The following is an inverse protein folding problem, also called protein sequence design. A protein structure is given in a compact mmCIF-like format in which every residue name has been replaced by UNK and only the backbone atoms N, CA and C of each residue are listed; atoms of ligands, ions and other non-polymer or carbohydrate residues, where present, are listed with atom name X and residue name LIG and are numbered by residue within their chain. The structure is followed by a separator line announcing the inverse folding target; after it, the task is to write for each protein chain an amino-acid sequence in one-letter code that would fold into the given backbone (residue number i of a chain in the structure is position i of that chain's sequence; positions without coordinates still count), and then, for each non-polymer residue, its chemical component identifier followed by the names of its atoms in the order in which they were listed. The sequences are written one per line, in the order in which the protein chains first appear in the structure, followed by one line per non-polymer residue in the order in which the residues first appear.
data_IF_373212292440
#
_entry.id   IF_373212292440
#
_cell.length_a   1.000
_cell.length_b   1.000
_cell.length_c   1.000
_cell.angle_alpha   90.00
_cell.angle_beta   90.00
_cell.angle_gamma   90.00
#
_symmetry.space_group_name_H-M   'P 1'
#
loop_
_entity.id
_entity.type
_entity.pdbx_description
1 polymer ?
#
# COMPACT_ATOMS: atom_id res chain seq x y z
N UNK A 1 74.70 -42.56 31.42
CA UNK A 1 75.08 -43.99 30.63
C UNK A 1 73.59 -44.37 30.33
N UNK A 2 73.48 -44.61 29.27
CA UNK A 2 72.13 -46.01 28.63
C UNK A 2 70.74 -45.42 29.01
N UNK A 3 70.07 -44.86 27.51
CA UNK A 3 68.98 -45.64 27.35
C UNK A 3 69.03 -46.61 27.38
N UNK A 4 67.98 -47.56 27.37
CA UNK A 4 67.18 -47.77 26.32
C UNK A 4 65.27 -47.59 25.88
N UNK A 5 65.10 -47.79 24.73
CA UNK A 5 63.55 -47.80 24.20
C UNK A 5 62.51 -49.08 24.68
N UNK A 6 61.17 -48.82 24.69
CA UNK A 6 60.38 -49.46 24.15
C UNK A 6 59.25 -49.18 23.94
N UNK A 7 58.08 -48.71 23.69
CA UNK A 7 56.74 -48.53 23.11
C UNK A 7 55.78 -49.71 24.03
N UNK A 8 54.32 -48.60 24.55
CA UNK A 8 53.30 -49.35 24.16
C UNK A 8 52.11 -48.74 24.72
N UNK A 9 51.56 -47.64 24.45
CA UNK A 9 50.89 -46.82 25.46
C UNK A 9 49.30 -47.35 24.92
N UNK A 10 48.51 -48.21 25.76
CA UNK A 10 47.34 -48.93 25.57
C UNK A 10 46.07 -48.17 25.88
N UNK A 11 45.08 -48.75 25.39
CA UNK A 11 43.61 -48.84 24.89
C UNK A 11 43.23 -47.83 26.13
N UNK A 12 42.16 -46.95 25.72
CA UNK A 12 40.71 -46.87 26.81
C UNK A 12 40.12 -46.00 25.70
N UNK A 13 38.83 -47.03 25.02
CA UNK A 13 37.58 -46.78 25.77
C UNK A 13 37.00 -45.46 25.60
N UNK A 14 35.72 -44.88 25.20
CA UNK A 14 34.51 -46.14 24.49
C UNK A 14 33.59 -45.14 23.94
N UNK A 15 32.40 -45.61 23.28
CA UNK A 15 31.47 -45.30 23.08
C UNK A 15 31.11 -44.73 21.69
N UNK A 16 30.44 -45.74 20.78
CA UNK A 16 29.78 -45.42 19.70
C UNK A 16 28.57 -45.26 19.39
N UNK A 17 27.96 -43.81 20.16
CA UNK A 17 26.53 -44.14 20.14
C UNK A 17 25.94 -43.18 18.24
N UNK A 18 25.42 -44.05 17.49
CA UNK A 18 25.25 -43.62 16.42
C UNK A 18 24.13 -42.38 16.64
N UNK A 19 24.33 -41.03 16.16
CA UNK A 19 23.17 -40.27 15.68
C UNK A 19 23.37 -39.52 14.38
N UNK A 20 23.06 -40.55 13.31
CA UNK A 20 23.12 -39.61 11.90
C UNK A 20 21.71 -38.16 12.09
N UNK A 21 22.35 -37.08 11.85
CA UNK A 21 21.56 -35.98 11.47
C UNK A 21 22.13 -35.19 10.08
N UNK A 22 21.37 -35.66 8.88
CA UNK A 22 21.53 -35.64 7.92
C UNK A 22 21.56 -33.77 7.65
N UNK A 23 22.43 -32.98 7.73
CA UNK A 23 22.21 -31.77 7.35
C UNK A 23 21.61 -31.25 6.07
N UNK A 24 20.16 -31.38 5.86
CA UNK A 24 19.57 -30.49 5.11
C UNK A 24 20.13 -29.13 5.44
N UNK A 25 20.04 -28.92 4.80
CA UNK A 25 19.89 -26.93 4.65
C UNK A 25 18.10 -26.97 5.08
N UNK A 26 18.11 -26.32 5.92
CA UNK A 26 17.12 -25.63 6.21
C UNK A 26 17.06 -24.68 5.62
N UNK A 27 16.97 -24.06 4.67
CA UNK A 27 16.35 -22.41 4.17
C UNK A 27 15.57 -22.11 4.72
N UNK A 28 16.02 -21.46 5.94
CA UNK A 28 16.12 -20.40 6.54
C UNK A 28 15.03 -19.66 5.53
N UNK A 29 14.17 -19.59 5.10
CA UNK A 29 13.00 -18.51 4.63
C UNK A 29 12.42 -18.07 6.42
N UNK A 30 13.39 -16.84 6.52
CA UNK A 30 12.83 -16.05 7.37
C UNK A 30 11.90 -15.65 6.46
N UNK A 31 10.61 -15.92 6.38
CA UNK A 31 8.86 -15.66 5.64
C UNK A 31 8.85 -14.27 6.34
N UNK A 32 8.48 -13.38 5.76
CA UNK A 32 8.34 -11.50 6.05
C UNK A 32 6.79 -11.60 6.65
N UNK A 33 6.81 -12.21 7.81
CA UNK A 33 5.26 -12.94 8.61
C UNK A 33 4.13 -12.17 9.25
N UNK A 34 4.24 -10.77 8.27
CA UNK A 34 3.35 -9.55 8.28
C UNK A 34 3.21 -8.56 7.24
N UNK A 35 3.94 -8.75 5.91
CA UNK A 35 3.37 -7.79 5.12
C UNK A 35 3.30 -8.36 3.92
N UNK A 36 4.27 -9.42 4.15
CA UNK A 36 4.84 -10.23 2.29
C UNK A 36 4.01 -11.43 2.40
N UNK A 37 3.08 -11.82 3.35
CA UNK A 37 2.56 -13.31 4.03
C UNK A 37 1.69 -13.41 3.22
N UNK A 38 1.56 -14.02 2.08
CA UNK A 38 0.71 -14.54 1.33
C UNK A 38 -0.78 -14.94 2.09
N UNK A 39 -1.69 -14.80 1.96
CA UNK A 39 -2.93 -14.75 2.24
C UNK A 39 -3.45 -16.08 1.68
N UNK A 40 -3.88 -17.10 2.20
CA UNK A 40 -4.82 -18.30 1.68
C UNK A 40 -5.72 -17.85 0.07
N UNK A 41 -5.40 -18.75 -0.47
CA UNK A 41 -5.63 -18.77 -2.10
C UNK A 41 -7.64 -18.10 -1.98
N UNK A 42 -7.85 -17.30 -2.52
CA UNK A 42 -9.15 -16.91 -2.50
C UNK A 42 -10.14 -17.93 -3.42
N UNK A 43 -10.87 -17.99 -2.78
CA UNK A 43 -12.07 -19.21 -3.42
C UNK A 43 -12.49 -18.83 -4.93
N UNK A 44 -12.75 -19.71 -5.60
CA UNK A 44 -13.36 -19.25 -7.13
C UNK A 44 -14.59 -18.10 -6.84
N UNK A 45 -15.66 -18.59 -6.16
CA UNK A 45 -16.39 -17.66 -5.75
C UNK A 45 -16.27 -16.28 -5.48
N UNK A 46 -15.29 -15.79 -5.07
CA UNK A 46 -14.68 -14.55 -4.42
C UNK A 46 -13.89 -14.04 -5.60
N UNK A 47 -13.24 -14.64 -5.85
CA UNK A 47 -12.53 -14.16 -7.86
C UNK A 47 -13.53 -13.91 -8.26
N UNK A 48 -14.44 -14.56 -8.63
CA UNK A 48 -15.51 -13.73 -9.38
C UNK A 48 -16.27 -12.76 -9.01
N UNK A 49 -16.84 -12.91 -7.86
CA UNK A 49 -17.40 -11.33 -7.20
C UNK A 49 -16.87 -10.21 -7.06
N UNK A 50 -15.17 -10.57 -7.55
CA UNK A 50 -13.88 -9.28 -7.83
C UNK A 50 -13.91 -9.14 -8.77
N UNK A 51 -13.86 -10.17 -9.89
CA UNK A 51 -13.92 -9.66 -11.21
C UNK A 51 -15.38 -8.55 -11.89
N UNK A 52 -16.69 -9.42 -11.31
CA UNK A 52 -17.56 -8.52 -11.14
C UNK A 52 -17.50 -6.99 -11.07
N UNK A 53 -17.46 -7.29 -9.09
CA UNK A 53 -17.07 -5.40 -9.37
C UNK A 53 -16.01 -4.95 -9.50
N UNK A 54 -15.00 -5.23 -10.08
CA UNK A 54 -14.02 -4.49 -10.74
C UNK A 54 -14.66 -4.26 -12.17
N UNK A 55 -15.69 -4.86 -12.82
CA UNK A 55 -16.13 -4.90 -14.17
C UNK A 55 -17.28 -3.46 -13.54
N UNK A 56 -17.76 -3.36 -12.70
CA UNK A 56 -18.66 -2.25 -12.55
C UNK A 56 -17.89 -1.20 -11.63
N UNK A 57 -16.91 -0.91 -11.62
CA UNK A 57 -16.53 0.10 -11.12
C UNK A 57 -15.41 0.65 -12.56
N UNK A 58 -15.29 -0.24 -13.93
CA UNK A 58 -14.64 0.18 -14.35
C UNK A 58 -15.94 0.91 -15.55
N UNK A 59 -17.49 0.19 -15.59
CA UNK A 59 -18.64 0.97 -16.09
C UNK A 59 -18.50 2.28 -15.53
N UNK A 60 -19.19 2.50 -14.20
CA UNK A 60 -18.66 3.71 -13.41
C UNK A 60 -17.69 4.65 -13.89
N UNK A 61 -16.36 4.33 -14.05
CA UNK A 61 -15.43 5.34 -14.75
C UNK A 61 -15.91 5.69 -15.78
N UNK A 62 -16.32 4.43 -16.57
CA UNK A 62 -16.35 5.33 -18.25
C UNK A 62 -17.73 5.56 -18.31
N UNK A 63 -18.93 5.95 -17.63
CA UNK A 63 -19.68 6.36 -17.16
C UNK A 63 -19.84 8.03 -16.71
N UNK A 64 -18.82 8.29 -15.82
CA UNK A 64 -18.56 9.54 -15.23
C UNK A 64 -18.11 10.85 -16.37
N UNK A 65 -17.74 10.27 -17.62
CA UNK A 65 -17.10 11.41 -18.44
C UNK A 65 -15.79 11.52 -18.37
N UNK A 66 -15.09 11.33 -16.83
CA UNK A 66 -14.10 11.51 -16.72
C UNK A 66 -13.04 10.94 -17.66
N UNK A 67 -11.38 11.69 -17.28
CA UNK A 67 -10.30 10.68 -18.01
C UNK A 67 -9.45 10.53 -16.89
N UNK A 68 -9.29 10.51 -16.08
CA UNK A 68 -8.73 10.41 -14.70
C UNK A 68 -9.47 10.19 -13.09
N UNK A 69 -8.94 9.17 -12.01
CA UNK A 69 -9.38 9.39 -11.46
C UNK A 69 -8.48 9.22 -10.34
N UNK A 70 -8.35 9.35 -9.01
CA UNK A 70 -7.87 8.84 -8.05
C UNK A 70 -8.31 7.97 -7.24
N UNK A 71 -7.72 6.50 -7.10
CA UNK A 71 -8.55 5.46 -6.42
C UNK A 71 -7.98 4.43 -5.54
N UNK A 72 -8.54 4.23 -4.42
CA UNK A 72 -8.32 3.34 -3.05
C UNK A 72 -9.12 2.22 -3.01
N UNK A 73 -8.59 1.24 -2.26
CA UNK A 73 -9.09 0.39 -2.10
C UNK A 73 -8.52 -0.58 -0.29
N UNK A 74 -9.39 -0.95 0.18
CA UNK A 74 -9.28 -1.94 0.84
C UNK A 74 -8.04 -2.55 0.64
N UNK A 75 -7.20 -2.95 1.57
CA UNK A 75 -6.09 -4.08 1.10
C UNK A 75 -5.75 -4.81 2.75
N UNK A 76 -4.52 -4.35 3.42
CA UNK A 76 -3.77 -5.85 4.61
C UNK A 76 -4.93 -5.38 5.53
N UNK A 77 -5.46 -6.10 6.54
CA UNK A 77 -6.05 -6.28 7.31
C UNK A 77 -5.84 -4.41 8.45
N UNK A 78 -6.33 -3.34 7.83
CA UNK A 78 -5.88 -2.21 8.99
C UNK A 78 -7.10 -1.93 10.26
N UNK A 79 -7.27 -2.75 10.07
CA UNK A 79 -9.04 -2.58 11.38
C UNK A 79 -8.03 -2.53 12.83
N UNK A 80 -7.47 -3.03 13.05
CA UNK A 80 -7.16 -2.93 14.42
C UNK A 80 -6.15 -1.33 14.96
N UNK A 81 -6.04 -0.68 13.55
CA UNK A 81 -5.69 1.00 13.76
C UNK A 81 -6.69 1.61 12.33
N UNK A 82 -7.93 1.38 12.74
CA UNK A 82 -8.88 2.29 12.12
C UNK A 82 -8.76 2.02 10.98
N UNK A 83 -7.73 2.03 9.88
CA UNK A 83 -7.38 1.68 8.72
C UNK A 83 -8.36 1.27 7.91
N UNK A 84 -9.29 1.83 6.90
CA UNK A 84 -10.07 1.32 6.04
C UNK A 84 -9.37 1.03 4.88
N UNK A 85 -8.96 1.68 4.16
CA UNK A 85 -8.45 2.16 3.02
C UNK A 85 -6.66 2.17 3.31
N UNK A 86 -6.27 1.58 2.69
CA UNK A 86 -5.15 0.98 3.06
C UNK A 86 -3.94 1.52 1.31
N UNK A 87 -4.50 1.93 0.54
CA UNK A 87 -3.76 1.75 -0.68
C UNK A 87 -4.55 2.30 -1.84
N UNK A 88 -3.85 3.08 -2.97
CA UNK A 88 -4.00 4.13 -3.67
C UNK A 88 -3.33 4.21 -4.89
N UNK A 89 -4.00 4.51 -5.98
CA UNK A 89 -3.08 5.04 -7.43
C UNK A 89 -4.09 6.03 -8.50
N UNK A 90 -3.48 6.05 -9.21
CA UNK A 90 -4.60 7.18 -10.51
C UNK A 90 -4.72 5.71 -11.44
N UNK A 91 -6.26 5.72 -12.12
CA UNK A 91 -6.81 5.45 -12.85
C UNK A 91 -7.06 6.09 -13.85
N UNK A 92 -6.40 5.56 -15.44
CA UNK A 92 -6.13 6.36 -16.80
C UNK A 92 -7.14 5.89 -17.48
N UNK A 93 -8.13 6.41 -18.15
CA UNK A 93 -8.97 6.07 -19.16
C UNK A 93 -7.96 5.71 -20.32
N UNK A 94 -6.87 6.24 -20.88
CA UNK A 94 -6.43 6.51 -21.87
C UNK A 94 -4.59 5.61 -21.48
N UNK A 95 -4.62 4.79 -20.02
CA UNK A 95 -3.51 4.06 -20.28
C UNK A 95 -2.98 2.98 -20.81
N UNK A 96 -1.73 2.99 -21.42
CA UNK A 96 -1.17 2.54 -21.93
C UNK A 96 -0.92 0.92 -22.02
N UNK A 97 -1.35 0.53 -20.64
CA UNK A 97 -1.68 -0.36 -20.50
C UNK A 97 -2.96 -1.67 -20.79
N UNK A 98 -4.11 -0.75 -20.08
CA UNK A 98 -5.59 -1.06 -20.36
C UNK A 98 -6.32 -0.11 -20.16
N UNK A 99 -7.34 0.43 -21.14
CA UNK A 99 -8.38 1.62 -20.22
C UNK A 99 -8.80 1.26 -19.25
N UNK A 100 -8.78 2.49 -18.42
CA UNK A 100 -8.64 2.54 -17.09
C UNK A 100 -7.98 1.76 -16.10
N UNK A 101 -7.00 0.92 -16.50
CA UNK A 101 -5.53 0.63 -15.90
C UNK A 101 -4.89 1.81 -14.62
N UNK A 102 -4.87 0.97 -13.40
CA UNK A 102 -4.43 1.89 -12.39
C UNK A 102 -2.64 1.99 -12.02
N UNK A 103 -2.72 3.33 -12.11
CA UNK A 103 -0.80 3.36 -11.76
C UNK A 103 -0.76 3.65 -10.40
N UNK A 104 0.15 3.03 -9.57
CA UNK A 104 0.77 2.85 -8.40
C UNK A 104 1.84 2.30 -7.98
N UNK A 105 2.45 2.93 -7.15
CA UNK A 105 3.96 2.30 -6.66
C UNK A 105 2.73 0.88 -5.91
N UNK A 106 3.63 0.16 -5.94
CA UNK A 106 3.45 -1.10 -5.19
C UNK A 106 4.92 -2.08 -5.23
N UNK A 107 4.77 -2.91 -3.88
CA UNK A 107 6.34 -3.48 -3.67
C UNK A 107 5.77 -4.86 -3.53
N UNK A 108 6.76 -5.25 -4.57
CA UNK A 108 7.17 -6.72 -5.01
C UNK A 108 7.65 -7.46 -4.23
N UNK A 109 7.07 -8.07 -3.54
CA UNK A 109 7.67 -9.07 -2.65
C UNK A 109 8.59 -10.17 -2.93
N UNK A 110 8.17 -10.71 -3.95
CA UNK A 110 8.95 -11.70 -4.87
C UNK A 110 10.07 -10.97 -5.43
N UNK A 111 10.42 -9.58 -5.67
CA UNK A 111 11.44 -9.11 -5.73
C UNK A 111 12.37 -7.98 -4.85
N UNK A 112 11.24 -8.20 -3.93
CA UNK A 112 12.21 -7.37 -2.23
C UNK A 112 12.53 -5.40 -3.27
N UNK A 113 11.07 -5.20 -3.56
CA UNK A 113 11.56 -4.29 -4.29
C UNK A 113 10.35 -2.86 -4.55
N UNK A 114 10.23 -1.86 -4.30
CA UNK A 114 9.20 -0.89 -5.21
C UNK A 114 9.17 -0.73 -6.44
N UNK A 115 7.84 -1.19 -7.17
CA UNK A 115 7.99 -0.68 -8.49
C UNK A 115 6.47 0.15 -9.00
N UNK A 116 6.58 0.61 -9.80
CA UNK A 116 5.65 1.81 -10.17
C UNK A 116 4.59 0.22 -11.38
N UNK A 117 3.60 -0.21 -11.14
CA UNK A 117 2.71 -1.05 -12.40
C UNK A 117 1.59 0.13 -12.11
N UNK A 118 1.56 -0.04 -13.94
CA UNK A 118 0.06 -0.04 -14.36
C UNK A 118 -0.94 -1.49 -14.33
N UNK A 119 -1.65 -1.20 -13.68
CA UNK A 119 -2.39 -2.61 -13.21
C UNK A 119 -3.63 -2.25 -13.49
N UNK A 120 -4.56 -3.55 -14.70
CA UNK A 120 -5.77 -3.46 -14.52
C UNK A 120 -6.78 -3.16 -13.60
N UNK A 121 -8.00 -2.82 -13.49
CA UNK A 121 -8.54 -3.13 -12.21
C UNK A 121 -9.35 -4.54 -11.22
N UNK A 122 -8.87 -5.60 -12.73
CA UNK A 122 -9.17 -6.75 -11.90
C UNK A 122 -8.20 -6.75 -11.01
N UNK A 123 -7.13 -6.57 -11.51
CA UNK A 123 -5.73 -7.41 -10.61
C UNK A 123 -5.76 -5.68 -9.76
N UNK A 124 -6.21 -4.59 -9.84
CA UNK A 124 -5.78 -3.90 -8.63
C UNK A 124 -6.85 -4.19 -7.72
N UNK A 125 -7.99 -5.09 -7.76
CA UNK A 125 -8.60 -5.13 -7.05
C UNK A 125 -8.68 -6.89 -6.39
N UNK A 126 -8.06 -7.93 -6.81
CA UNK A 126 -8.06 -9.03 -6.56
C UNK A 126 -7.50 -9.48 -5.41
N UNK A 127 -6.61 -8.62 -4.57
CA UNK A 127 -5.84 -8.76 -3.74
C UNK A 127 -6.45 -8.85 -2.04
N UNK A 128 -7.80 -9.03 -2.09
CA UNK A 128 -8.48 -8.99 -0.99
C UNK A 128 -9.10 -10.20 -0.39
N UNK A 129 -8.67 -9.95 0.82
CA UNK A 129 -9.21 -11.50 1.73
C UNK A 129 -10.55 -12.14 1.75
N UNK A 130 -10.26 -13.49 1.63
CA UNK A 130 -11.51 -14.61 2.16
C UNK A 130 -12.58 -13.83 2.89
N UNK A 131 -13.44 -13.71 2.66
CA UNK A 131 -14.66 -13.39 3.66
C UNK A 131 -14.58 -11.49 3.80
N UNK A 132 -13.56 -11.19 3.47
CA UNK A 132 -14.05 -9.55 4.05
C UNK A 132 -14.33 -8.55 2.99
N UNK A 133 -15.24 -7.82 3.86
CA UNK A 133 -16.24 -6.43 3.08
C UNK A 133 -14.78 -5.74 1.97
N UNK A 134 -15.04 -5.44 0.64
CA UNK A 134 -14.46 -4.65 0.19
C UNK A 134 -14.82 -3.07 0.41
N UNK A 135 -13.94 -2.24 0.24
CA UNK A 135 -13.90 -0.60 0.69
C UNK A 135 -13.02 -0.33 -0.77
N UNK A 136 -14.01 0.66 -1.14
CA UNK A 136 -13.29 1.39 -2.49
C UNK A 136 -13.78 2.60 -2.21
N UNK A 137 -13.07 3.73 -3.12
CA UNK A 137 -13.09 5.13 -3.14
C UNK A 137 -12.48 5.50 -4.44
N UNK A 138 -13.16 6.60 -5.06
CA UNK A 138 -13.00 7.09 -6.20
C UNK A 138 -13.17 8.31 -5.47
N UNK A 139 -12.32 9.52 -6.18
CA UNK A 139 -12.71 10.83 -6.55
C UNK A 139 -12.35 11.46 -8.02
N UNK A 140 -13.07 11.86 -8.72
CA UNK A 140 -13.24 12.46 -9.80
C UNK A 140 -12.90 14.01 -9.82
N UNK A 141 -12.02 14.48 -10.50
CA UNK A 141 -11.35 15.64 -10.14
C UNK A 141 -12.22 16.78 -11.03
N UNK A 142 -12.09 17.87 -10.85
CA UNK A 142 -12.83 18.94 -12.24
C UNK A 142 -11.79 18.97 -13.31
N UNK A 143 -12.31 19.27 -14.46
CA UNK A 143 -10.98 19.03 -15.69
C UNK A 143 -9.72 19.91 -15.42
N UNK A 144 -10.12 20.79 -15.22
CA UNK A 144 -8.18 21.60 -15.23
C UNK A 144 -7.39 20.82 -14.14
N UNK A 145 -7.95 20.06 -13.01
CA UNK A 145 -7.23 19.39 -12.08
C UNK A 145 -6.91 18.05 -12.54
N UNK A 146 -7.80 17.44 -13.39
CA UNK A 146 -8.18 16.14 -13.96
C UNK A 146 -6.87 16.07 -14.99
N UNK A 147 -6.84 17.20 -15.46
CA UNK A 147 -6.01 17.35 -16.67
C UNK A 147 -4.40 17.23 -16.31
N UNK A 148 -4.04 18.19 -15.73
CA UNK A 148 -3.15 18.56 -14.73
C UNK A 148 -2.52 17.08 -14.09
N UNK A 149 -3.51 16.40 -13.41
CA UNK A 149 -3.54 14.94 -12.75
C UNK A 149 -2.83 13.99 -14.33
N UNK A 150 -3.73 13.89 -15.09
CA UNK A 150 -3.50 13.16 -15.96
C UNK A 150 -2.11 13.16 -17.34
N UNK A 151 -1.68 14.02 -17.19
CA UNK A 151 -0.29 14.85 -17.52
C UNK A 151 0.96 14.02 -16.70
N UNK A 152 0.71 14.59 -15.52
CA UNK A 152 1.76 14.05 -14.55
C UNK A 152 2.04 12.49 -14.37
N UNK A 153 0.66 11.88 -14.35
CA UNK A 153 1.03 10.98 -14.27
C UNK A 153 0.99 9.69 -15.53
N UNK A 154 0.83 10.37 -16.79
CA UNK A 154 1.30 9.49 -17.81
C UNK A 154 2.77 10.32 -18.32
N UNK A 155 3.63 11.09 -17.46
CA UNK A 155 4.91 11.29 -17.84
C UNK A 155 5.80 10.38 -16.78
N UNK A 156 6.04 9.32 -17.67
CA UNK A 156 7.09 7.99 -16.81
C UNK A 156 8.44 8.49 -16.20
N UNK A 157 9.05 9.88 -16.66
CA UNK A 157 10.36 10.42 -16.41
C UNK A 157 10.14 10.88 -14.75
N UNK A 158 8.79 11.99 -15.07
CA UNK A 158 8.46 12.38 -13.54
C UNK A 158 8.22 11.18 -12.64
N UNK A 159 7.19 10.60 -12.86
CA UNK A 159 7.34 9.25 -12.16
C UNK A 159 8.00 7.91 -10.94
N UNK A 160 9.18 8.05 -12.16
CA UNK A 160 10.45 7.08 -11.80
C UNK A 160 11.33 8.13 -11.35
N UNK A 161 11.24 9.32 -11.42
CA UNK A 161 11.95 10.17 -10.67
C UNK A 161 11.17 10.60 -9.02
N UNK A 162 10.40 10.31 -9.05
CA UNK A 162 9.73 10.39 -7.53
C UNK A 162 9.68 8.79 -7.01
N UNK A 163 10.01 7.90 -7.30
CA UNK A 163 9.92 6.47 -7.05
C UNK A 163 11.10 6.04 -6.12
N UNK A 164 11.32 5.91 -5.18
CA UNK A 164 12.02 5.52 -4.20
C UNK A 164 12.64 4.48 -4.15
N UNK A 165 13.75 3.93 -4.22
CA UNK A 165 14.41 2.64 -4.29
C UNK A 165 14.12 1.62 -2.89
N UNK A 166 14.31 2.76 -1.63
CA UNK A 166 14.38 2.30 -0.40
C UNK A 166 12.32 2.56 0.40
N UNK A 167 11.83 1.29 0.18
CA UNK A 167 10.19 1.47 0.55
C UNK A 167 10.04 1.07 2.42
N UNK A 168 9.12 1.50 2.80
CA UNK A 168 8.45 1.51 4.14
C UNK A 168 7.03 1.61 4.42
N UNK A 169 6.29 0.71 4.45
CA UNK A 169 5.16 0.76 5.27
C UNK A 169 4.49 1.90 5.89
N UNK A 170 5.43 2.36 6.75
CA UNK A 170 5.05 3.34 7.58
C UNK A 170 6.00 4.72 7.58
N UNK A 171 6.67 4.95 6.05
CA UNK A 171 7.58 5.81 6.29
C UNK A 171 7.09 6.98 6.67
N UNK A 172 8.02 8.32 7.50
CA UNK A 172 7.34 9.31 7.45
C UNK A 172 7.26 10.59 6.56
N UNK A 173 6.35 11.07 6.12
CA UNK A 173 5.68 11.71 4.81
C UNK A 173 6.87 12.90 4.51
N UNK A 174 7.72 13.41 5.49
CA UNK A 174 8.28 14.22 5.00
C UNK A 174 9.44 14.09 5.66
N UNK A 175 10.25 13.14 5.28
CA UNK A 175 11.42 12.76 4.88
C UNK A 175 11.46 11.59 3.43
N UNK A 176 12.29 12.08 3.04
CA UNK A 176 13.32 11.48 2.07
C UNK A 176 13.51 9.68 1.73
N UNK A 177 14.14 9.77 3.13
CA UNK A 177 14.59 8.12 3.50
C UNK A 177 14.18 7.17 3.28
N UNK A 178 12.74 6.72 3.16
CA UNK A 178 11.96 5.53 3.05
C UNK A 178 10.64 6.47 1.93
N UNK A 179 10.09 4.96 1.29
CA UNK A 179 8.80 5.87 0.65
C UNK A 179 7.73 5.23 1.11
N UNK A 180 6.09 5.01 1.22
CA UNK A 180 5.44 4.23 1.21
C UNK A 180 4.83 4.29 -0.02
N UNK A 181 3.69 3.44 -0.45
CA UNK A 181 2.70 3.72 -1.93
C UNK A 181 2.18 4.84 -1.85
N UNK A 182 1.21 5.08 -0.83
CA UNK A 182 0.84 6.56 -1.15
C UNK A 182 1.42 8.06 -0.64
N UNK A 183 1.98 7.81 -0.59
CA UNK A 183 3.28 9.13 -0.69
C UNK A 183 3.64 9.32 -1.83
N UNK A 184 4.23 8.01 -2.61
CA UNK A 184 4.62 9.04 -3.87
C UNK A 184 3.55 8.93 -4.47
N UNK A 185 2.19 8.48 -4.69
CA UNK A 185 0.95 9.32 -5.05
C UNK A 185 0.55 10.54 -4.77
N UNK A 186 0.74 10.76 -3.66
CA UNK A 186 0.64 12.41 -2.93
C UNK A 186 1.43 13.57 -3.42
N UNK A 187 2.85 12.75 -3.52
CA UNK A 187 4.16 13.46 -3.87
C UNK A 187 3.89 13.61 -5.62
N UNK A 188 2.97 12.57 -5.91
CA UNK A 188 3.17 13.13 -7.87
C UNK A 188 1.86 14.08 -7.94
N UNK A 189 0.82 14.10 -7.15
CA UNK A 189 -0.31 15.19 -6.92
C UNK A 189 0.46 16.65 -6.82
N UNK A 190 1.55 16.56 -5.96
CA UNK A 190 2.15 17.83 -5.71
C UNK A 190 3.12 18.45 -6.90
N UNK A 191 3.41 17.45 -7.41
CA UNK A 191 4.11 18.02 -8.99
C UNK A 191 2.83 18.84 -10.04
N UNK A 192 1.90 17.90 -10.00
CA UNK A 192 0.40 17.68 -10.78
C UNK A 192 -0.03 19.24 -10.73
N UNK A 193 -0.06 19.44 -9.59
CA UNK A 193 -0.40 20.74 -9.18
C UNK A 193 0.23 21.66 -8.56
N UNK A 194 1.31 22.35 -7.73
CA UNK A 194 2.32 22.78 -7.90
C UNK A 194 3.55 23.34 -8.44
N UNK A 195 3.12 22.76 -10.09
CA UNK A 195 4.30 22.85 -11.12
C UNK A 195 5.34 22.83 -10.85
N UNK A 196 5.89 22.01 -9.61
CA UNK A 196 7.25 22.08 -9.42
C UNK A 196 8.07 21.35 -10.37
N UNK A 197 9.22 22.20 -10.30
CA UNK A 197 10.79 21.07 -11.46
C UNK A 197 10.88 19.85 -11.22
N UNK A 198 11.25 19.30 -12.06
CA UNK A 198 11.60 17.39 -11.61
C UNK A 198 13.04 17.68 -11.51
N UNK A 199 13.45 16.48 -11.79
CA UNK A 199 15.16 15.99 -11.39
C UNK A 199 15.45 15.37 -9.71
N UNK A 200 16.41 15.55 -9.69
CA UNK A 200 16.80 14.64 -8.21
C UNK A 200 16.63 15.12 -7.18
N UNK A 201 15.81 15.83 -6.95
CA UNK A 201 15.03 16.52 -5.64
C UNK A 201 13.69 16.97 -5.92
N UNK A 202 12.77 15.70 -6.86
CA UNK A 202 11.74 16.00 -7.29
C UNK A 202 10.47 15.63 -5.91
N UNK A 203 11.21 14.77 -5.31
CA UNK A 203 10.94 14.25 -4.12
C UNK A 203 10.82 14.98 -2.75
N UNK A 204 11.86 16.16 -2.42
CA UNK A 204 12.04 17.01 -1.45
C UNK A 204 11.03 18.03 -1.81
N UNK A 205 10.83 18.17 -3.18
CA UNK A 205 10.39 19.42 -3.58
C UNK A 205 8.92 19.08 -3.43
N UNK A 206 8.43 18.10 -3.86
CA UNK A 206 6.95 17.88 -3.21
C UNK A 206 6.60 17.49 -1.70
N UNK A 207 7.38 17.00 -1.29
CA UNK A 207 6.97 17.02 0.25
C UNK A 207 7.34 18.51 0.96
N UNK A 208 8.27 19.53 0.32
CA UNK A 208 8.08 20.84 0.78
C UNK A 208 6.63 21.66 0.82
N UNK A 209 6.20 21.27 -0.57
CA UNK A 209 5.61 21.91 -1.03
C UNK A 209 3.62 21.67 -0.37
N UNK A 210 3.79 20.35 -0.32
CA UNK A 210 2.97 19.38 0.40
C UNK A 210 2.63 20.25 1.78
N UNK A 211 4.10 20.54 2.80
CA UNK A 211 3.76 21.30 4.03
C UNK A 211 2.83 22.36 3.75
N UNK A 212 3.89 23.03 2.70
CA UNK A 212 3.26 24.65 2.30
C UNK A 212 1.84 24.97 2.04
N UNK A 213 1.49 23.82 1.42
CA UNK A 213 -0.34 23.40 1.38
C UNK A 213 -1.20 22.91 2.21
N UNK A 214 -0.12 22.43 3.49
CA UNK A 214 -1.36 22.31 4.58
C UNK A 214 -1.53 20.93 4.39
N UNK A 215 -0.89 19.56 3.83
CA UNK A 215 -1.48 17.92 3.70
C UNK A 215 -1.36 17.84 5.40
N UNK A 216 -2.23 17.21 5.49
CA UNK A 216 -2.23 16.66 6.76
C UNK A 216 -1.95 14.91 6.76
N UNK A 217 -0.97 13.96 6.72
CA UNK A 217 -0.72 12.41 7.13
C UNK A 217 -1.78 12.49 8.21
N UNK A 218 -2.32 10.93 7.63
CA UNK A 218 -2.92 10.07 9.09
C UNK A 218 -1.94 9.68 10.15
N UNK A 219 -2.33 9.98 11.24
CA UNK A 219 -1.73 9.38 12.57
C UNK A 219 -1.94 7.70 12.58
N UNK A 220 -1.41 7.20 12.97
CA UNK A 220 -1.75 5.73 13.10
C UNK A 220 -1.32 5.49 14.48
N UNK A 221 -2.03 5.57 15.92
CA UNK A 221 -1.99 5.56 16.78
C UNK A 221 -1.75 3.63 17.22
N UNK A 222 -0.48 2.93 17.37
CA UNK A 222 -0.01 1.70 17.33
C UNK A 222 -0.25 1.18 18.83
N UNK A 223 -0.95 2.05 19.51
CA UNK A 223 -1.60 1.55 21.14
C UNK A 223 -0.76 0.95 22.31
N UNK A 224 0.33 0.28 21.67
CA UNK A 224 1.41 -0.62 22.51
C UNK A 224 3.20 0.07 22.61
N UNK A 225 3.43 0.08 23.67
CA UNK A 225 5.25 0.67 23.45
C UNK A 225 5.63 0.05 22.29
N UNK A 226 5.30 -1.63 23.18
CA UNK A 226 6.25 -2.69 21.75
C UNK A 226 6.18 -2.64 20.72
N UNK A 227 5.34 -2.15 19.97
CA UNK A 227 5.11 -1.84 19.02
C UNK A 227 6.14 -1.13 17.60
N UNK A 228 6.21 -0.26 18.49
CA UNK A 228 7.13 1.02 18.35
C UNK A 228 8.72 -0.11 17.70
N UNK A 229 8.83 -0.70 19.21
CA UNK A 229 10.29 -1.39 19.45
C UNK A 229 10.05 -2.82 18.16
N UNK A 230 8.97 -3.34 18.17
CA UNK A 230 9.11 -3.94 17.15
C UNK A 230 9.66 -3.10 15.48
N UNK A 231 8.99 -2.40 15.28
CA UNK A 231 9.86 -2.18 14.03
C UNK A 231 11.23 -2.07 13.67
N UNK A 232 12.16 -2.24 14.62
CA UNK A 232 13.15 -2.27 14.88
C UNK A 232 13.44 -4.22 13.97
N UNK A 233 12.84 -4.72 14.00
CA UNK A 233 12.58 -6.18 13.69
C UNK A 233 11.77 -6.84 12.71
N UNK A 234 10.88 -5.62 12.18
CA UNK A 234 9.93 -5.94 11.43
C UNK A 234 10.00 -5.44 10.05
N UNK A 235 10.24 -6.31 8.79
CA UNK A 235 10.55 -6.27 7.62
C UNK A 235 9.75 -4.97 6.69
N UNK A 236 10.30 -4.16 6.22
CA UNK A 236 9.05 -2.94 5.75
C UNK A 236 8.96 -1.84 6.63
N UNK A 237 9.39 -1.83 7.86
CA UNK A 237 8.74 -0.56 9.06
C UNK A 237 9.94 -0.47 9.71
N UNK A 238 9.74 1.02 9.64
CA UNK A 238 11.48 1.74 10.13
C UNK A 238 10.65 2.82 11.39
N UNK A 239 11.50 3.61 12.05
CA UNK A 239 11.55 4.02 12.76
C UNK A 239 12.72 5.36 12.85
N UNK A 240 13.89 5.23 11.96
CA UNK A 240 14.78 6.17 12.11
C UNK A 240 14.17 7.19 11.46
N UNK A 241 13.11 7.38 10.53
CA UNK A 241 12.56 8.58 9.58
C UNK A 241 11.86 9.34 10.82
N UNK A 242 11.35 9.10 11.77
CA UNK A 242 9.99 9.67 12.33
C UNK A 242 10.44 10.41 13.43
N UNK A 243 10.35 11.36 13.70
CA UNK A 243 9.96 12.77 14.97
C UNK A 243 10.11 11.91 15.89
N UNK A 244 10.98 12.10 16.93
CA UNK A 244 10.95 11.04 18.33
C UNK A 244 10.35 11.58 19.02
N UNK A 245 9.07 12.61 19.33
CA UNK A 245 8.16 12.56 19.31
C UNK A 245 7.00 11.92 19.33
N UNK A 246 6.95 11.62 18.09
CA UNK A 246 5.95 11.25 17.95
C UNK A 246 6.07 9.48 18.37
N UNK A 247 6.73 9.18 17.79
CA UNK A 247 7.48 7.74 18.55
C UNK A 247 7.38 6.97 20.37
N UNK A 248 7.37 8.76 20.96
CA UNK A 248 7.65 8.40 22.42
C UNK A 248 6.24 8.26 22.65
N UNK A 249 5.10 9.28 22.02
CA UNK A 249 3.67 9.52 21.62
C UNK A 249 3.28 7.69 21.55
N UNK A 250 3.95 6.77 20.74
CA UNK A 250 3.40 5.47 20.22
C UNK A 250 2.48 5.79 19.10
N UNK A 251 2.94 6.98 17.71
CA UNK A 251 2.14 7.29 16.63
C UNK A 251 3.50 7.26 15.34
N UNK A 252 2.28 6.98 14.57
CA UNK A 252 3.41 7.11 13.38
C UNK A 252 2.54 8.17 12.52
N UNK A 253 2.89 9.28 11.84
CA UNK A 253 2.46 9.73 10.55
C UNK A 253 2.60 9.40 9.49
N UNK A 254 2.05 8.97 8.51
CA UNK A 254 1.74 7.93 7.48
C UNK A 254 1.33 8.87 6.31
N UNK A 255 1.25 8.84 4.70
CA UNK A 255 0.46 9.15 3.76
C UNK A 255 -0.33 8.00 3.86
N UNK A 256 -1.91 7.67 3.93
CA UNK A 256 -2.64 7.06 3.92
C UNK A 256 -3.89 7.88 2.64
N UNK A 257 -4.52 6.72 2.33
CA UNK A 257 -6.16 7.38 1.67
C UNK A 257 -6.60 8.26 2.24
N UNK A 258 -6.93 7.78 3.65
CA UNK A 258 -7.68 9.23 3.95
C UNK A 258 -7.60 10.57 4.43
N UNK A 259 -5.93 10.86 4.43
CA UNK A 259 -4.94 11.74 4.20
C UNK A 259 -4.87 12.67 2.97
N UNK A 260 -5.17 11.84 1.73
CA UNK A 260 -5.08 12.11 0.52
C UNK A 260 -6.38 12.73 0.16
N UNK A 261 -7.32 12.09 0.92
CA UNK A 261 -9.03 12.57 0.38
C UNK A 261 -9.28 13.84 0.90
N UNK A 262 -9.04 14.26 2.36
CA UNK A 262 -8.63 15.24 3.12
C UNK A 262 -8.06 16.70 2.07
N UNK A 263 -7.07 16.14 1.24
CA UNK A 263 -6.27 16.95 1.25
C UNK A 263 -6.65 17.55 -0.48
N UNK A 264 -6.79 16.26 -1.11
CA UNK A 264 -7.73 17.29 -2.29
C UNK A 264 -9.05 17.53 -2.33
N UNK A 265 -10.11 17.50 -0.82
CA UNK A 265 -10.75 17.99 -0.79
C UNK A 265 -10.81 19.46 -0.12
N UNK A 266 -9.85 19.88 0.41
CA UNK A 266 -9.24 21.16 1.16
C UNK A 266 -8.86 21.71 -0.20
N UNK A 267 -7.92 21.33 -1.48
CA UNK A 267 -7.36 21.96 -2.39
C UNK A 267 -8.68 21.87 -3.23
N UNK A 268 -9.33 21.09 -3.95
CA UNK A 268 -10.03 21.30 -5.38
C UNK A 268 -11.46 21.33 -4.77
N UNK A 269 -12.04 22.16 -4.89
CA UNK A 269 -13.51 22.50 -4.82
C UNK A 269 -13.76 21.76 -5.77
N UNK A 270 -15.27 20.72 -5.56
CA UNK A 270 -15.99 20.77 -7.39
C UNK A 270 -15.54 18.94 -7.06
N UNK A 271 -14.51 18.58 -6.28
CA UNK A 271 -14.21 17.45 -6.35
C UNK A 271 -15.55 15.81 -6.01
N UNK A 272 -15.88 15.18 -6.52
CA UNK A 272 -17.00 14.31 -6.54
C UNK A 272 -15.65 13.14 -5.95
N UNK A 273 -16.71 12.33 -4.60
CA UNK A 273 -16.27 11.31 -3.77
C UNK A 273 -17.61 10.11 -4.33
N UNK A 274 -16.97 8.89 -4.38
CA UNK A 274 -18.13 7.83 -5.17
C UNK A 274 -16.99 6.86 -4.08
N UNK A 275 -18.05 6.32 -3.23
CA UNK A 275 -17.31 4.98 -2.37
C UNK A 275 -18.29 4.12 -2.66
N UNK A 276 -17.70 2.98 -2.91
CA UNK A 276 -18.73 1.60 -2.89
C UNK A 276 -17.84 0.48 -2.39
N UNK A 277 -18.69 -0.41 -2.02
CA UNK A 277 -18.64 -1.56 -1.29
C UNK A 277 -19.28 -2.52 -0.90
N UNK A 278 -18.32 -3.74 -1.74
CA UNK A 278 -18.40 -5.25 -1.73
C UNK A 278 -19.11 -5.85 -0.62
N UNK A 279 -20.04 -6.59 -0.23
CA UNK A 279 -20.22 -7.38 1.15
C UNK A 279 -20.99 -8.30 0.33
N UNK A 280 -20.20 -9.99 0.22
CA UNK A 280 -20.97 -10.68 -0.17
C UNK A 280 -21.10 -10.68 -1.82
N UNK A 281 -22.08 -10.80 -1.93
CA UNK A 281 -22.57 -10.04 -3.58
C UNK A 281 -23.52 -8.86 -3.72
N UNK A 282 -23.66 -8.33 -2.61
CA UNK A 282 -24.51 -6.84 -2.62
C UNK A 282 -23.27 -5.93 -2.94
N UNK A 283 -23.23 -5.39 -4.10
CA UNK A 283 -22.32 -4.30 -4.12
C UNK A 283 -23.65 -2.87 -3.36
N UNK A 284 -23.04 -1.78 -2.80
CA UNK A 284 -23.24 -0.69 -2.35
C UNK A 284 -23.13 0.77 -2.99
N UNK A 285 -23.10 1.49 -3.42
CA UNK A 285 -22.28 2.91 -4.23
C UNK A 285 -23.27 3.77 -3.49
N UNK A 286 -22.20 4.50 -2.89
CA UNK A 286 -22.25 6.15 -2.06
C UNK A 286 -21.92 7.02 -2.72
N UNK A 287 -22.37 8.62 -2.45
CA UNK A 287 -22.03 9.64 -3.70
C UNK A 287 -22.60 10.22 -2.50
N UNK A 288 -21.13 11.11 -1.99
CA UNK A 288 -20.98 11.71 -0.93
C UNK A 288 -19.13 11.68 -0.19
N UNK A 289 -19.71 13.16 0.51
CA UNK A 289 -18.32 13.45 1.23
C UNK A 289 -18.63 12.90 3.05
N UNK A 290 -19.45 12.46 3.27
CA UNK A 290 -20.04 11.43 4.45
C UNK A 290 -19.26 10.22 4.43
N UNK A 291 -19.05 9.24 4.92
CA UNK A 291 -18.67 8.08 5.04
C UNK A 291 -19.72 7.60 4.88
N UNK A 292 -19.37 6.32 4.54
CA UNK A 292 -20.62 5.05 4.18
C UNK A 292 -20.04 4.17 5.81
N UNK A 293 -21.07 3.30 5.92
CA UNK A 293 -21.48 2.67 6.70
C UNK A 293 -19.83 1.59 7.16
N UNK A 294 -19.66 1.36 8.30
CA UNK A 294 -18.97 0.40 8.70
C UNK A 294 -18.89 -1.44 8.49
N UNK A 295 -20.19 -1.48 8.17
CA UNK A 295 -20.46 -2.83 7.86
C UNK A 295 -21.27 -2.98 6.54
N UNK A 296 -20.91 -1.69 5.75
CA UNK A 296 -21.48 -2.02 4.24
C UNK A 296 -22.89 -1.77 4.38
N UNK A 297 -24.06 -1.45 5.49
CA UNK A 297 -24.96 -1.12 5.20
C UNK A 297 -25.68 0.15 4.82
N UNK A 298 -26.34 0.08 3.27
CA UNK A 298 -26.81 1.05 2.62
C UNK A 298 -27.58 2.06 3.62
N UNK A 299 -27.18 3.56 3.32
CA UNK A 299 -27.97 4.59 3.80
C UNK A 299 -29.00 5.54 2.86
N UNK A 300 -29.93 6.01 3.75
CA UNK A 300 -30.59 6.62 2.70
C UNK A 300 -29.85 7.50 1.26
N UNK A 301 -30.35 7.62 0.06
CA UNK A 301 -29.21 8.29 -1.04
C UNK A 301 -28.33 6.93 -1.42
N UNK A 302 -27.96 6.06 -1.16
CA UNK A 302 -27.14 4.92 -1.47
C UNK A 302 -27.96 3.89 -2.91
N UNK A 303 -26.91 3.43 -3.91
CA UNK A 303 -27.61 2.45 -4.82
C UNK A 303 -26.95 1.28 -4.03
N UNK A 304 -28.09 0.06 -4.42
CA UNK A 304 -27.79 -1.10 -3.94
C UNK A 304 -27.91 -1.99 -5.43
N UNK A 305 -26.87 -2.87 -5.77
CA UNK A 305 -27.27 -3.79 -6.72
C UNK A 305 -26.86 -5.02 -6.36
N UNK A 306 -27.02 -6.37 -6.78
CA UNK A 306 -27.06 -7.62 -6.58
C UNK A 306 -25.74 -7.57 -8.14
N UNK A 307 -24.83 -8.16 -7.58
CA UNK A 307 -23.72 -9.03 -8.42
C UNK A 307 -23.62 -10.25 -8.59
N UNK A 308 -24.44 -11.20 -10.07
CA UNK A 308 -25.05 -11.94 -10.45
C UNK A 308 -23.75 -13.14 -11.16
#
# INVERSE_FOLDING_TARGET
MRQPTRIAQALLLAGLFAFGAALLPARAAASSLLFCEQAAPASVARKSSLLLFSLQVKNLLEQSGHQAAIISRSGLDLERFNIRLSHAGISLRDNPNSPWSVRQLYYACDEQRPHLYDQGLPGFLIDQRQGSTVYLSILLLPPAQEAQLRQAALDNKLALQLLSADYSANAYPYSTRYQNCNQWLVELLAHAWGSLPGGNTARQQAQDWLQQQGYRPDTVDVKHRYMVWAAHVVPLVHNDDHPAAELDARRYQVSLPAGIEGFVRQQIAGTERIQLCLREHTLVTHRGWDDMAADCSPVNGDTVQQLD
#
